data_IF_353125607572
#
_entry.id   IF_353125607572
#
_cell.length_a   1.000
_cell.length_b   1.000
_cell.length_c   1.000
_cell.angle_alpha   90.00
_cell.angle_beta   90.00
_cell.angle_gamma   90.00
#
_symmetry.space_group_name_H-M   'P 1'
#
loop_
_entity.id
_entity.type
_entity.pdbx_description
1 polymer ?
#
# COMPACT_ATOMS: atom_id res chain seq x y z
N UNK A 1 9.69 18.74 15.59
CA UNK A 1 9.49 17.47 16.09
C UNK A 1 8.78 16.54 15.14
N UNK A 2 9.38 16.47 13.85
CA UNK A 2 8.52 15.77 13.07
C UNK A 2 7.83 14.28 12.85
N UNK A 3 6.53 14.27 12.73
CA UNK A 3 6.12 12.52 12.31
C UNK A 3 6.82 11.89 11.52
N UNK A 4 7.62 11.23 11.44
CA UNK A 4 8.01 10.39 10.19
C UNK A 4 6.77 9.56 9.97
N UNK A 5 7.08 9.86 8.60
CA UNK A 5 6.07 9.40 7.82
C UNK A 5 6.54 7.63 7.64
N UNK A 6 5.33 7.19 7.75
CA UNK A 6 5.38 5.52 7.96
C UNK A 6 6.39 5.00 6.83
N UNK A 7 7.08 3.87 6.75
CA UNK A 7 7.95 2.94 6.12
C UNK A 7 7.11 2.67 4.65
N UNK A 8 5.55 2.84 5.14
CA UNK A 8 4.65 2.12 3.85
C UNK A 8 4.61 2.96 2.57
N UNK A 9 4.44 4.23 3.58
CA UNK A 9 4.19 5.96 2.45
C UNK A 9 5.48 5.76 1.97
N UNK A 10 6.71 5.88 2.18
CA UNK A 10 7.83 5.97 1.39
C UNK A 10 8.25 4.61 0.56
N UNK A 11 7.77 3.91 0.72
CA UNK A 11 7.79 2.76 0.29
C UNK A 11 6.86 2.76 -1.39
N UNK A 12 5.43 3.38 -0.90
CA UNK A 12 4.72 3.87 -1.96
C UNK A 12 5.10 4.83 -3.02
N UNK A 13 5.76 5.62 -2.57
CA UNK A 13 6.27 7.18 -3.17
C UNK A 13 7.29 6.92 -3.80
N UNK A 14 8.40 5.74 -3.42
CA UNK A 14 9.72 4.81 -4.39
C UNK A 14 8.75 4.56 -5.44
N UNK A 15 8.04 3.42 -5.22
CA UNK A 15 7.07 2.86 -6.14
C UNK A 15 6.45 4.15 -7.46
N UNK A 16 5.77 5.30 -7.30
CA UNK A 16 5.00 5.92 -8.04
C UNK A 16 6.41 6.19 -8.69
N UNK A 17 7.95 7.09 -8.10
CA UNK A 17 8.29 7.38 -9.09
C UNK A 17 9.05 6.37 -10.41
N UNK A 18 9.39 5.53 -9.53
CA UNK A 18 9.48 4.37 -10.60
C UNK A 18 8.45 4.41 -11.61
N UNK A 19 7.15 4.04 -11.77
CA UNK A 19 6.07 4.09 -12.96
C UNK A 19 6.58 4.70 -13.68
N UNK A 20 7.18 5.89 -12.88
CA UNK A 20 7.52 6.77 -14.55
C UNK A 20 8.52 6.61 -15.95
N UNK A 21 9.31 5.94 -15.41
CA UNK A 21 10.31 4.71 -15.81
C UNK A 21 9.57 4.10 -16.89
N UNK A 22 8.39 3.66 -16.98
CA UNK A 22 7.48 2.06 -17.65
C UNK A 22 6.74 2.92 -18.22
N UNK A 23 6.73 2.85 -19.89
CA UNK A 23 5.56 3.58 -20.53
C UNK A 23 4.86 1.90 -21.02
N UNK A 24 3.33 1.79 -20.95
CA UNK A 24 2.82 0.41 -21.41
C UNK A 24 2.13 0.55 -22.82
N UNK A 25 2.22 1.24 -23.43
CA UNK A 25 2.03 1.26 -24.96
C UNK A 25 2.40 0.27 -25.95
N UNK A 26 3.12 -0.54 -25.41
CA UNK A 26 3.97 -1.30 -26.58
C UNK A 26 3.18 -2.82 -26.36
N UNK A 27 2.63 -2.94 -27.51
CA UNK A 27 1.94 -4.14 -27.88
C UNK A 27 2.81 -5.45 -28.04
N UNK A 28 4.14 -5.53 -27.96
CA UNK A 28 4.82 -6.56 -27.80
C UNK A 28 5.31 -6.72 -26.63
N UNK A 29 5.77 -8.10 -26.28
CA UNK A 29 6.48 -8.61 -25.11
C UNK A 29 7.74 -8.06 -24.51
N UNK A 30 8.15 -7.20 -23.54
CA UNK A 30 7.66 -7.40 -22.66
C UNK A 30 5.78 -6.07 -21.84
N UNK A 31 5.47 -6.58 -22.95
CA UNK A 31 4.08 -4.80 -22.84
C UNK A 31 4.67 -3.49 -22.48
N UNK A 32 5.80 -2.99 -21.89
CA UNK A 32 6.17 -1.90 -21.46
C UNK A 32 7.46 -1.51 -22.37
N UNK A 33 7.32 -0.16 -22.41
CA UNK A 33 9.26 0.00 -22.84
C UNK A 33 9.72 0.75 -21.14
N UNK A 34 10.99 0.72 -20.96
CA UNK A 34 11.41 0.81 -19.73
C UNK A 34 12.54 2.05 -20.11
N UNK A 35 12.39 2.99 -19.66
CA UNK A 35 13.16 4.19 -20.36
C UNK A 35 13.51 4.96 -18.86
N UNK A 36 14.79 5.01 -18.23
CA UNK A 36 15.47 5.25 -17.00
C UNK A 36 15.62 7.00 -16.96
N UNK A 37 15.29 7.25 -18.05
CA UNK A 37 15.37 9.17 -18.48
C UNK A 37 14.39 9.41 -18.28
N UNK A 38 12.82 9.11 -18.34
CA UNK A 38 11.92 9.49 -17.57
C UNK A 38 11.61 9.33 -15.82
N UNK A 39 12.66 8.92 -15.38
CA UNK A 39 12.71 9.24 -13.75
C UNK A 39 12.77 10.05 -13.45
N UNK A 40 12.19 10.93 -12.64
CA UNK A 40 11.96 12.02 -12.30
C UNK A 40 12.90 12.64 -11.54
N UNK A 41 13.56 13.84 -11.89
CA UNK A 41 15.16 14.56 -11.82
C UNK A 41 14.59 14.84 -9.91
N UNK A 42 15.81 15.66 -9.91
CA UNK A 42 15.62 16.18 -8.23
C UNK A 42 14.51 17.63 -8.31
N UNK A 43 14.42 18.14 -9.02
CA UNK A 43 13.39 19.53 -9.40
C UNK A 43 11.95 18.88 -9.37
N UNK A 44 11.63 17.70 -10.03
CA UNK A 44 10.47 17.43 -10.39
C UNK A 44 10.13 16.61 -8.66
N UNK A 45 11.05 15.60 -8.33
CA UNK A 45 10.60 15.23 -7.25
C UNK A 45 10.40 16.07 -5.98
N UNK A 46 11.26 17.09 -5.82
CA UNK A 46 10.95 17.98 -5.01
C UNK A 46 10.27 19.02 -5.09
N UNK A 47 9.23 19.34 -6.37
CA UNK A 47 8.15 19.88 -6.48
C UNK A 47 6.75 18.84 -6.04
N UNK A 48 7.32 17.59 -6.28
CA UNK A 48 6.11 16.61 -5.84
C UNK A 48 6.19 16.30 -4.20
N UNK A 49 7.27 17.05 -3.48
CA UNK A 49 7.37 16.73 -2.08
C UNK A 49 7.08 17.74 -1.33
N UNK A 50 7.20 19.36 -2.36
CA UNK A 50 6.77 20.09 -1.74
C UNK A 50 5.39 20.78 -1.83
N UNK A 51 4.72 20.15 -3.10
CA UNK A 51 3.31 19.96 -3.08
C UNK A 51 2.46 18.80 -1.42
N UNK A 52 2.94 18.32 -1.76
CA UNK A 52 2.40 17.05 -0.81
C UNK A 52 2.71 17.55 0.85
N UNK A 53 3.92 18.46 1.53
CA UNK A 53 4.22 18.74 2.70
C UNK A 53 3.32 19.98 2.47
N UNK A 54 3.40 20.52 2.12
CA UNK A 54 2.69 22.15 1.96
C UNK A 54 1.40 21.60 2.51
N UNK A 55 0.64 20.66 1.74
CA UNK A 55 -0.85 20.16 2.07
C UNK A 55 -0.81 19.68 3.34
N UNK A 56 0.44 18.68 3.88
CA UNK A 56 0.54 18.24 5.12
C UNK A 56 0.53 18.86 6.40
N UNK A 57 1.42 20.09 6.44
CA UNK A 57 1.62 21.19 7.26
C UNK A 57 0.37 22.04 7.81
N UNK A 58 0.08 22.62 6.17
CA UNK A 58 -0.98 23.36 6.79
C UNK A 58 -2.41 23.25 7.61
N UNK A 59 -2.18 22.08 8.04
CA UNK A 59 -3.39 21.43 8.65
C UNK A 59 -2.94 21.52 10.15
N UNK A 60 -1.70 21.94 10.77
CA UNK A 60 -1.47 21.69 11.62
C UNK A 60 -0.97 23.06 12.46
N UNK A 61 -0.65 23.79 12.13
CA UNK A 61 -0.27 25.16 12.69
C UNK A 61 -1.64 26.16 13.03
N UNK A 62 -3.06 25.60 12.35
CA UNK A 62 -4.16 26.44 12.59
C UNK A 62 -5.15 25.57 14.22
N UNK A 63 -4.37 24.44 14.71
CA UNK A 63 -4.47 23.50 15.98
C UNK A 63 -3.62 24.27 17.12
N UNK A 64 -2.87 24.44 16.93
CA UNK A 64 -1.83 25.28 17.93
C UNK A 64 -2.34 26.59 18.32
N UNK A 65 -2.65 27.29 17.94
CA UNK A 65 -3.15 28.80 18.27
C UNK A 65 -4.17 29.05 18.84
N UNK A 66 -5.10 28.33 18.99
CA UNK A 66 -6.78 28.62 19.44
C UNK A 66 -6.94 27.40 20.57
N UNK A 67 -5.84 26.88 21.27
CA UNK A 67 -5.60 26.48 22.80
C UNK A 67 -5.11 27.31 23.96
N UNK A 68 -4.58 28.38 23.44
CA UNK A 68 -4.47 29.11 24.71
C UNK A 68 -5.08 30.66 24.45
N UNK A 69 -6.20 30.87 25.33
CA UNK A 69 -6.61 31.93 25.96
C UNK A 69 -8.14 32.28 25.77
N UNK A 70 -8.96 31.76 26.15
CA UNK A 70 -10.44 32.35 26.38
C UNK A 70 -10.51 34.03 27.33
N UNK A 71 -11.54 34.35 27.08
CA UNK A 71 -12.15 35.54 27.66
C UNK A 71 -12.16 37.01 26.94
N UNK A 72 -12.82 37.72 26.19
CA UNK A 72 -13.72 38.83 26.25
C UNK A 72 -13.32 40.00 27.21
N UNK A 73 -12.87 41.03 26.56
CA UNK A 73 -13.61 42.35 26.57
C UNK A 73 -13.10 43.85 25.54
N UNK A 74 -13.36 44.23 25.16
CA UNK A 74 -13.56 45.71 24.97
C UNK A 74 -12.16 46.65 24.26
N UNK A 75 -12.15 47.67 23.82
CA UNK A 75 -12.94 48.35 22.65
C UNK A 75 -11.80 49.53 22.45
N UNK A 76 -11.83 50.16 20.53
CA UNK A 76 -11.70 50.75 19.72
C UNK A 76 -9.71 51.36 20.21
N UNK A 77 -9.18 51.07 18.93
CA UNK A 77 -9.13 52.48 18.00
C UNK A 77 -7.51 52.32 16.88
N UNK A 78 -8.13 52.93 15.57
CA UNK A 78 -7.44 53.04 14.59
C UNK A 78 -6.02 53.14 14.72
N UNK A 79 -5.01 52.51 13.51
CA UNK A 79 -5.20 52.82 12.23
C UNK A 79 -4.31 52.08 11.42
N UNK A 80 -5.02 52.40 9.98
CA UNK A 80 -4.50 51.68 8.88
C UNK A 80 -2.89 51.95 8.07
N UNK A 81 -2.14 51.20 9.00
CA UNK A 81 -0.87 51.55 7.43
C UNK A 81 -0.13 50.36 6.94
N UNK A 82 -0.01 50.11 5.52
CA UNK A 82 0.29 49.05 4.80
C UNK A 82 2.08 49.25 5.26
N UNK A 83 2.47 47.91 5.60
CA UNK A 83 3.90 47.64 5.52
C UNK A 83 4.34 46.05 6.19
N UNK A 84 3.88 44.80 5.79
CA UNK A 84 4.21 43.53 6.15
C UNK A 84 4.83 42.48 4.99
N UNK A 85 6.04 43.36 4.82
CA UNK A 85 7.08 42.21 4.29
C UNK A 85 7.04 41.32 5.20
N UNK A 86 6.36 40.37 4.46
CA UNK A 86 7.44 38.76 5.39
C UNK A 86 8.69 38.65 4.97
N UNK A 87 9.49 38.84 6.10
CA UNK A 87 10.67 38.08 5.85
C UNK A 87 10.71 36.88 6.12
N UNK A 88 11.63 36.24 5.13
CA UNK A 88 11.52 35.01 4.87
C UNK A 88 12.40 34.67 6.14
N UNK A 89 11.99 34.37 7.31
CA UNK A 89 12.42 32.93 8.67
C UNK A 89 13.61 31.71 7.58
N UNK A 90 14.84 32.26 7.86
CA UNK A 90 16.13 31.25 7.87
C UNK A 90 15.61 29.74 6.55
N UNK A 91 16.02 30.22 4.94
CA UNK A 91 16.34 29.16 4.41
C UNK A 91 16.56 28.07 4.91
N UNK A 92 17.31 27.76 6.09
CA UNK A 92 18.44 26.57 6.64
C UNK A 92 17.50 25.70 7.52
N UNK A 93 16.33 25.65 7.35
CA UNK A 93 15.50 25.04 8.66
C UNK A 93 14.71 23.93 7.69
N UNK A 94 13.87 24.46 6.35
CA UNK A 94 13.00 24.14 5.33
C UNK A 94 13.71 22.61 4.92
N UNK A 95 15.27 23.46 4.26
CA UNK A 95 15.98 22.48 3.48
C UNK A 95 16.22 21.37 3.92
N UNK A 96 16.61 21.23 5.64
CA UNK A 96 17.26 20.07 5.92
C UNK A 96 16.07 19.33 6.23
N UNK A 97 14.31 19.20 6.16
CA UNK A 97 13.43 18.43 6.25
C UNK A 97 13.30 17.57 4.68
N UNK A 98 13.26 18.68 3.74
CA UNK A 98 13.25 18.41 2.71
C UNK A 98 14.55 17.12 1.89
N UNK A 99 15.48 17.50 2.68
CA UNK A 99 16.97 16.44 2.16
C UNK A 99 16.50 15.15 2.82
N UNK A 100 15.72 15.05 4.23
CA UNK A 100 15.78 14.14 4.94
C UNK A 100 14.51 13.23 4.43
N UNK A 101 13.39 13.78 3.91
CA UNK A 101 12.38 13.35 2.99
C UNK A 101 12.84 12.75 1.28
N UNK A 102 13.86 13.67 1.37
CA UNK A 102 14.41 12.86 -0.13
C UNK A 102 15.13 11.74 -0.02
N UNK A 103 16.08 11.76 0.92
CA UNK A 103 16.68 10.93 1.11
C UNK A 103 15.98 9.48 1.87
N UNK A 104 15.01 9.54 2.59
CA UNK A 104 13.82 8.45 2.71
C UNK A 104 13.33 7.94 1.43
N UNK A 105 13.02 8.57 0.47
CA UNK A 105 12.26 8.17 -0.97
C UNK A 105 13.62 7.64 -1.53
N UNK A 106 14.51 8.62 -1.62
CA UNK A 106 16.01 7.14 -2.61
C UNK A 106 15.75 6.01 -1.93
N UNK A 107 15.79 6.63 -0.98
CA UNK A 107 16.22 4.71 -0.42
C UNK A 107 15.34 3.86 0.28
N UNK A 108 13.83 4.29 0.11
CA UNK A 108 12.53 3.58 -0.17
C UNK A 108 12.57 2.91 -1.60
N UNK A 109 13.12 3.50 -2.58
CA UNK A 109 13.33 3.49 -3.80
C UNK A 109 14.45 3.00 -4.15
N UNK A 110 15.24 2.65 -3.64
CA UNK A 110 17.00 2.22 -3.25
C UNK A 110 16.70 0.88 -3.36
N UNK A 111 15.82 0.42 -1.56
CA UNK A 111 15.36 -0.18 -1.28
C UNK A 111 14.04 -1.17 -2.20
N UNK A 112 13.08 -0.73 -2.78
CA UNK A 112 12.20 -1.40 -3.75
C UNK A 112 13.47 -1.78 -5.17
N UNK A 113 14.11 -0.76 -5.37
CA UNK A 113 15.08 -1.47 -6.65
C UNK A 113 16.14 -2.19 -6.38
N UNK A 114 16.74 -2.55 -4.55
CA UNK A 114 17.55 -3.43 -4.16
C UNK A 114 16.69 -4.40 -4.14
N UNK A 115 15.61 -4.46 -3.96
CA UNK A 115 14.58 -5.57 -3.26
C UNK A 115 14.16 -6.25 -4.85
N UNK A 116 13.77 -5.42 -6.31
CA UNK A 116 13.78 -5.90 -7.52
C UNK A 116 14.81 -6.03 -8.56
N UNK A 117 15.97 -5.72 -7.73
CA UNK A 117 17.14 -6.08 -8.14
C UNK A 117 17.79 -7.29 -8.26
N UNK A 118 17.69 -7.73 -6.42
CA UNK A 118 17.98 -9.02 -5.63
C UNK A 118 16.79 -10.19 -6.32
N UNK A 119 15.53 -9.53 -6.20
CA UNK A 119 14.75 -10.34 -6.98
C UNK A 119 14.81 -10.54 -8.49
N UNK A 120 15.11 -9.67 -8.91
CA UNK A 120 15.52 -9.50 -10.41
C UNK A 120 17.01 -10.42 -11.16
N UNK A 121 18.04 -10.21 -9.99
CA UNK A 121 18.87 -11.01 -10.04
C UNK A 121 19.00 -12.28 -10.07
N UNK A 122 17.93 -13.08 -8.90
CA UNK A 122 17.53 -14.08 -8.40
C UNK A 122 16.38 -14.94 -9.72
N UNK A 123 15.72 -13.91 -10.45
CA UNK A 123 14.71 -13.73 -11.61
C UNK A 123 16.03 -14.25 -12.41
N UNK A 124 16.42 -12.88 -12.87
CA UNK A 124 17.22 -13.19 -14.15
C UNK A 124 18.49 -14.73 -14.13
N UNK A 125 18.95 -14.85 -13.01
CA UNK A 125 19.83 -16.31 -12.77
C UNK A 125 18.77 -17.58 -13.50
N UNK A 126 17.72 -17.38 -12.71
CA UNK A 126 16.43 -18.28 -13.48
C UNK A 126 15.68 -18.05 -14.33
N UNK A 127 15.92 -16.78 -15.56
CA UNK A 127 15.35 -16.83 -16.46
C UNK A 127 16.29 -16.07 -17.62
N UNK A 128 17.44 -15.91 -17.46
CA UNK A 128 18.37 -15.33 -18.41
C UNK A 128 18.98 -17.20 -19.12
N UNK A 129 19.23 -17.65 -18.22
CA UNK A 129 19.94 -19.19 -18.43
C UNK A 129 19.54 -20.03 -18.99
N UNK A 130 17.90 -19.93 -18.92
CA UNK A 130 17.16 -20.64 -19.04
C UNK A 130 16.80 -20.43 -20.26
N UNK A 131 15.94 -19.14 -21.16
CA UNK A 131 15.66 -19.00 -21.90
C UNK A 131 16.50 -18.59 -23.31
N UNK A 132 17.05 -18.26 -23.06
CA UNK A 132 18.44 -18.44 -23.89
C UNK A 132 19.27 -19.50 -24.77
N UNK A 133 19.52 -20.25 -23.30
CA UNK A 133 19.96 -21.40 -23.78
C UNK A 133 18.88 -22.66 -24.03
N UNK A 134 17.71 -22.68 -23.57
CA UNK A 134 17.05 -24.08 -24.21
C UNK A 134 16.68 -23.76 -25.32
N UNK A 135 16.21 -22.14 -25.82
CA UNK A 135 16.16 -22.05 -26.94
C UNK A 135 17.21 -22.51 -28.03
N UNK A 136 18.23 -21.98 -27.66
CA UNK A 136 20.07 -22.31 -28.72
C UNK A 136 20.18 -23.93 -28.12
N UNK A 137 19.77 -24.72 -27.73
CA UNK A 137 20.54 -26.35 -27.47
C UNK A 137 19.17 -27.11 -27.82
N UNK A 138 17.63 -27.06 -27.70
CA UNK A 138 16.95 -27.60 -28.59
C UNK A 138 17.18 -27.50 -30.31
N UNK A 139 17.55 -26.79 -30.53
CA UNK A 139 18.30 -26.42 -32.08
C UNK A 139 19.90 -27.39 -32.20
N UNK A 140 20.22 -27.87 -31.41
CA UNK A 140 21.97 -28.20 -31.37
C UNK A 140 22.15 -30.01 -30.30
N UNK A 141 20.82 -30.44 -29.76
CA UNK A 141 20.84 -31.76 -29.43
C UNK A 141 20.47 -32.84 -30.79
N UNK A 142 21.10 -32.40 -31.78
CA UNK A 142 22.39 -33.34 -32.41
C UNK A 142 23.55 -33.39 -32.24
N UNK A 143 24.28 -34.31 -31.55
CA UNK A 143 25.81 -34.84 -31.15
C UNK A 143 26.03 -34.07 -30.24
N UNK A 144 26.79 -35.23 -29.43
CA UNK A 144 28.30 -34.90 -28.93
C UNK A 144 28.48 -34.73 -27.56
N UNK A 145 28.51 -35.79 -26.06
CA UNK A 145 29.56 -35.35 -24.92
C UNK A 145 30.81 -34.21 -25.13
N UNK A 146 30.45 -33.69 -23.85
CA UNK A 146 31.05 -34.20 -22.72
C UNK A 146 31.41 -33.21 -21.43
N UNK A 147 31.34 -33.57 -20.19
CA UNK A 147 32.36 -33.08 -19.13
C UNK A 147 30.92 -32.46 -17.68
N UNK A 148 31.14 -33.40 -16.97
CA UNK A 148 30.60 -33.07 -15.56
C UNK A 148 30.13 -32.17 -14.83
N UNK A 149 30.02 -31.09 -15.03
CA UNK A 149 29.47 -29.81 -14.38
C UNK A 149 27.83 -29.83 -14.69
N UNK A 150 27.33 -30.53 -15.10
CA UNK A 150 26.20 -30.99 -15.37
C UNK A 150 25.16 -31.67 -14.78
N UNK A 151 25.81 -32.59 -13.64
CA UNK A 151 25.29 -33.26 -12.62
C UNK A 151 24.42 -32.57 -11.66
N UNK A 152 24.90 -31.62 -11.35
CA UNK A 152 23.97 -30.74 -9.84
C UNK A 152 23.04 -29.29 -10.92
N UNK A 153 23.28 -29.11 -12.19
CA UNK A 153 21.78 -28.31 -12.42
C UNK A 153 20.94 -29.38 -12.74
N UNK A 154 21.52 -30.97 -13.54
CA UNK A 154 20.23 -31.53 -13.67
C UNK A 154 19.71 -32.54 -12.42
N UNK A 155 20.34 -32.46 -11.44
CA UNK A 155 19.64 -32.94 -10.20
C UNK A 155 19.02 -31.37 -10.04
N UNK A 156 18.96 -30.65 -9.57
CA UNK A 156 18.32 -29.48 -9.09
C UNK A 156 17.26 -29.42 -10.26
N UNK A 157 17.10 -29.50 -11.45
CA UNK A 157 15.94 -29.50 -12.75
C UNK A 157 14.99 -30.59 -12.55
N UNK A 158 15.81 -31.69 -12.07
CA UNK A 158 15.25 -33.20 -12.06
C UNK A 158 14.50 -33.24 -10.60
N UNK A 159 15.28 -32.67 -10.30
CA UNK A 159 14.22 -32.01 -8.57
C UNK A 159 13.04 -31.50 -8.77
N UNK A 160 13.31 -30.25 -9.76
CA UNK A 160 12.37 -28.95 -9.49
C UNK A 160 11.08 -29.79 -10.12
N UNK A 161 11.52 -30.21 -12.04
CA UNK A 161 10.33 -30.71 -12.61
C UNK A 161 9.99 -32.08 -12.32
N UNK A 162 10.41 -33.04 -11.32
CA UNK A 162 10.07 -33.81 -11.22
C UNK A 162 9.02 -33.89 -9.86
N UNK A 163 9.00 -32.40 -9.25
CA UNK A 163 7.89 -32.19 -8.03
C UNK A 163 7.27 -30.72 -8.65
N UNK A 164 7.28 -29.51 -9.47
CA UNK A 164 6.72 -28.62 -9.88
C UNK A 164 5.77 -28.80 -11.02
N UNK A 165 4.31 -28.96 -10.58
CA UNK A 165 3.09 -30.29 -11.24
C UNK A 165 3.00 -28.76 -12.28
N UNK A 166 2.90 -27.66 -11.67
CA UNK A 166 2.30 -26.42 -12.16
C UNK A 166 3.18 -24.72 -12.46
N UNK A 167 2.58 -24.64 -13.61
CA UNK A 167 3.28 -23.37 -14.33
C UNK A 167 2.53 -22.68 -15.30
N UNK A 168 2.94 -21.21 -15.17
CA UNK A 168 1.71 -20.60 -16.29
C UNK A 168 1.96 -20.81 -17.41
N UNK A 169 1.01 -20.96 -18.45
CA UNK A 169 1.01 -21.36 -19.49
C UNK A 169 0.99 -20.22 -20.68
N UNK A 170 1.13 -20.14 -21.94
CA UNK A 170 1.32 -19.29 -23.03
C UNK A 170 -0.66 -18.03 -22.65
N UNK A 171 -0.21 -17.04 -22.21
CA UNK A 171 -1.52 -16.45 -22.17
C UNK A 171 -1.67 -16.04 -20.75
N UNK A 172 -1.40 -16.98 -19.91
CA UNK A 172 -1.94 -17.23 -18.67
C UNK A 172 -0.95 -16.05 -17.43
N UNK A 173 -2.04 -15.03 -16.57
CA UNK A 173 -1.53 -13.71 -15.96
C UNK A 173 -1.67 -14.33 -14.80
N UNK A 174 -1.32 -13.81 -13.25
CA UNK A 174 -1.26 -14.18 -11.97
C UNK A 174 -2.96 -13.92 -12.10
N UNK A 175 -3.78 -12.72 -12.61
CA UNK A 175 -4.61 -12.28 -12.49
C UNK A 175 -6.19 -13.44 -12.83
N UNK A 176 -5.39 -14.15 -14.13
CA UNK A 176 -6.13 -14.95 -15.00
C UNK A 176 -6.46 -16.29 -14.48
N UNK A 177 -4.99 -16.77 -13.50
CA UNK A 177 -5.10 -17.96 -12.41
C UNK A 177 -5.82 -18.18 -11.41
N UNK A 178 -5.47 -16.72 -10.99
CA UNK A 178 -6.46 -16.81 -8.94
C UNK A 178 -7.16 -15.73 -9.08
N UNK A 179 -7.73 -15.18 -9.86
CA UNK A 179 -9.28 -14.61 -10.40
C UNK A 179 -9.79 -13.70 -8.91
N UNK A 180 -10.78 -13.83 -8.56
CA UNK A 180 -11.37 -12.90 -7.66
C UNK A 180 -10.11 -12.92 -6.19
N UNK A 181 -9.74 -13.30 -6.08
CA UNK A 181 -8.52 -13.72 -4.97
C UNK A 181 -7.31 -13.13 -5.60
N UNK A 182 -6.91 -12.80 -6.92
CA UNK A 182 -5.51 -12.82 -7.02
C UNK A 182 -5.17 -11.35 -5.97
N UNK A 183 -5.76 -10.30 -6.08
CA UNK A 183 -5.83 -8.71 -5.66
C UNK A 183 -5.62 -8.90 -4.29
N UNK A 184 -6.33 -9.76 -3.30
CA UNK A 184 -6.45 -10.01 -2.11
C UNK A 184 -5.05 -10.98 -1.44
N UNK A 185 -5.13 -12.02 -2.28
CA UNK A 185 -3.45 -12.61 -1.85
C UNK A 185 -2.44 -11.37 -2.15
N UNK A 186 -2.48 -11.01 -2.96
CA UNK A 186 -1.05 -9.91 -3.62
C UNK A 186 -1.04 -9.01 -2.85
N UNK A 187 -1.94 -8.44 -2.23
CA UNK A 187 -1.92 -7.54 -0.93
C UNK A 187 -1.61 -8.09 -0.07
N UNK A 188 -1.87 -9.14 0.74
CA UNK A 188 -1.18 -10.12 1.54
C UNK A 188 -0.31 -10.27 1.86
N UNK A 189 0.37 -10.46 0.36
CA UNK A 189 2.02 -10.89 0.09
C UNK A 189 2.52 -9.87 0.79
N UNK A 190 2.27 -8.79 -0.12
CA UNK A 190 2.72 -7.13 -0.01
C UNK A 190 2.99 -6.51 1.31
N UNK A 191 1.53 -6.22 2.20
CA UNK A 191 1.75 -6.99 3.79
C UNK A 191 2.50 -7.56 4.39
N UNK A 192 2.25 -8.65 4.03
CA UNK A 192 2.94 -9.86 5.04
C UNK A 192 4.75 -9.42 5.11
N UNK A 193 5.24 -9.18 3.73
CA UNK A 193 6.87 -8.35 3.57
C UNK A 193 7.42 -7.09 4.06
N UNK A 194 6.11 -6.50 3.99
CA UNK A 194 6.65 -5.35 5.06
C UNK A 194 6.61 -5.62 6.69
N UNK A 195 5.17 -6.48 7.41
CA UNK A 195 5.83 -6.63 8.58
C UNK A 195 6.94 -7.58 9.36
N UNK A 196 7.53 -8.68 8.00
CA UNK A 196 8.29 -8.86 8.24
C UNK A 196 9.92 -8.82 8.45
N UNK A 197 9.91 -7.68 7.75
CA UNK A 197 11.14 -6.71 6.93
C UNK A 197 11.24 -5.30 7.79
N UNK A 198 10.23 -5.15 8.57
CA UNK A 198 10.38 -3.84 9.50
C UNK A 198 11.18 -3.68 10.92
N UNK A 199 11.67 -4.95 11.27
CA UNK A 199 12.86 -5.05 12.36
C UNK A 199 14.10 -5.48 11.56
N UNK A 200 14.22 -5.36 10.54
CA UNK A 200 15.60 -5.30 9.97
C UNK A 200 16.60 -4.19 10.61
N UNK A 201 17.32 -4.09 11.05
CA UNK A 201 18.74 -3.14 11.52
C UNK A 201 18.79 -2.10 10.58
N UNK A 202 19.02 -2.62 8.94
CA UNK A 202 19.23 -1.87 8.07
C UNK A 202 17.72 -1.08 7.48
N UNK A 203 16.89 -1.88 7.84
CA UNK A 203 15.71 -1.34 6.98
C UNK A 203 15.11 0.26 8.37
N UNK A 204 15.48 0.11 9.45
CA UNK A 204 15.42 0.91 10.60
C UNK A 204 16.35 2.02 10.75
N UNK A 205 17.45 1.94 10.21
CA UNK A 205 18.90 2.58 10.15
C UNK A 205 18.22 3.97 9.04
N UNK A 206 17.54 3.45 7.91
CA UNK A 206 16.92 3.85 6.49
C UNK A 206 16.47 4.86 6.80
N UNK A 207 15.35 4.73 7.86
CA UNK A 207 14.33 5.94 8.44
C UNK A 207 14.81 6.12 9.51
N UNK A 208 16.56 6.08 9.75
CA UNK A 208 16.77 7.63 10.61
C UNK A 208 15.97 7.06 11.99
N UNK A 209 15.66 5.88 12.51
CA UNK A 209 15.24 5.42 13.52
C UNK A 209 16.37 4.27 14.50
N UNK A 210 16.07 4.89 15.71
CA UNK A 210 17.26 4.50 16.68
C UNK A 210 17.47 2.94 16.57
N UNK A 211 18.25 2.50 16.48
CA UNK A 211 18.55 1.29 16.35
C UNK A 211 19.16 0.38 18.11
N UNK A 212 19.51 1.52 18.69
CA UNK A 212 20.15 1.35 19.94
C UNK A 212 19.25 0.80 21.02
N UNK A 213 18.39 0.02 20.66
CA UNK A 213 17.40 -1.05 21.55
C UNK A 213 18.08 -2.16 21.79
N UNK A 214 18.27 -2.44 23.14
CA UNK A 214 18.62 -3.88 23.76
C UNK A 214 18.32 -4.80 22.54
N UNK A 215 19.01 -6.12 22.30
CA UNK A 215 18.98 -7.17 21.35
C UNK A 215 17.57 -7.80 21.15
N UNK A 216 16.76 -7.75 22.44
CA UNK A 216 16.31 -8.59 22.72
C UNK A 216 14.63 -7.53 23.12
N UNK A 217 14.55 -6.44 22.84
CA UNK A 217 13.57 -5.87 22.85
C UNK A 217 13.12 -5.20 21.45
N UNK A 218 11.99 -5.90 20.98
CA UNK A 218 11.41 -4.74 20.05
C UNK A 218 11.47 -3.36 20.10
N UNK A 219 11.45 -2.65 19.25
CA UNK A 219 11.92 -0.92 18.43
C UNK A 219 9.95 -0.74 19.18
N UNK A 220 9.87 0.30 19.17
CA UNK A 220 8.13 1.05 19.67
C UNK A 220 7.22 0.94 18.05
N UNK A 221 8.30 1.38 16.67
CA UNK A 221 8.27 1.74 15.23
C UNK A 221 7.68 0.24 14.68
N UNK A 222 8.11 -0.89 15.34
CA UNK A 222 8.14 -1.73 14.92
C UNK A 222 6.93 -2.59 15.63
N UNK A 223 6.85 -2.42 16.88
CA UNK A 223 5.33 -2.82 18.08
C UNK A 223 4.03 -2.48 17.68
N UNK A 224 4.20 -0.82 16.86
CA UNK A 224 3.36 -0.18 16.37
C UNK A 224 2.49 -0.46 15.31
N UNK A 225 3.58 -0.91 14.00
CA UNK A 225 3.65 -0.90 12.78
C UNK A 225 2.35 -2.84 13.32
N UNK A 226 3.46 -3.63 13.67
CA UNK A 226 2.57 -4.42 14.03
C UNK A 226 1.20 -4.57 14.40
N UNK A 227 0.87 -3.79 15.51
CA UNK A 227 -0.35 -3.71 16.22
C UNK A 227 -1.16 -2.74 15.29
N UNK A 228 -0.37 -1.86 14.53
CA UNK A 228 -1.12 -1.22 13.43
C UNK A 228 -2.06 -2.28 12.75
N UNK A 229 -1.48 -3.28 12.23
CA UNK A 229 -1.86 -4.56 11.38
C UNK A 229 -2.56 -5.26 11.67
N UNK A 230 -2.60 -5.61 12.87
CA UNK A 230 -3.45 -5.99 13.41
C UNK A 230 -5.05 -5.47 14.29
N UNK A 231 -4.47 -4.41 14.23
CA UNK A 231 -5.78 -3.53 14.68
C UNK A 231 -6.81 -3.58 13.34
N UNK A 232 -5.82 -3.27 11.81
CA UNK A 232 -6.72 -2.63 10.95
C UNK A 232 -6.88 -4.06 10.55
N UNK A 233 -6.42 -5.25 11.05
CA UNK A 233 -7.35 -6.85 10.51
C UNK A 233 -8.82 -6.81 10.88
N UNK A 234 -8.87 -6.72 12.16
CA UNK A 234 -9.79 -6.60 13.16
C UNK A 234 -11.35 -5.43 12.63
N UNK A 235 -10.77 -4.25 12.31
CA UNK A 235 -11.65 -3.42 11.73
C UNK A 235 -11.81 -3.47 10.15
N UNK A 236 -11.27 -4.43 9.75
CA UNK A 236 -11.60 -4.76 8.38
C UNK A 236 -12.66 -5.45 7.96
N UNK A 237 -12.87 -6.34 9.32
CA UNK A 237 -14.21 -7.28 9.03
C UNK A 237 -15.49 -6.51 9.00
N UNK A 238 -15.92 -5.44 8.86
CA UNK A 238 -16.72 -4.37 8.33
C UNK A 238 -17.37 -4.76 7.17
N UNK A 239 -15.96 -4.71 5.75
CA UNK A 239 -15.90 -5.16 4.52
C UNK A 239 -16.01 -6.51 4.14
N UNK A 240 -16.52 -7.27 5.02
CA UNK A 240 -16.89 -9.02 4.81
C UNK A 240 -18.40 -8.79 4.92
N UNK A 241 -18.84 -9.44 3.85
CA UNK A 241 -20.19 -9.72 3.53
C UNK A 241 -20.63 -11.56 4.08
N UNK A 242 -21.35 -11.52 5.35
CA UNK A 242 -21.03 -12.79 5.34
C UNK A 242 -22.15 -13.73 4.53
N UNK A 243 -22.05 -15.17 4.38
CA UNK A 243 -22.99 -16.12 3.58
C UNK A 243 -24.23 -15.85 4.27
N UNK A 244 -25.10 -15.53 2.64
CA UNK A 244 -26.81 -15.61 3.22
C UNK A 244 -27.12 -17.35 2.47
N UNK A 245 -26.52 -17.73 2.07
CA UNK A 245 -26.86 -19.19 1.69
C UNK A 245 -26.09 -20.05 1.84
N UNK A 246 -26.30 -21.55 2.65
CA UNK A 246 -25.65 -22.55 2.96
C UNK A 246 -24.75 -23.25 2.11
N UNK A 247 -23.67 -23.22 1.87
CA UNK A 247 -22.75 -23.56 1.36
C UNK A 247 -21.96 -22.12 1.06
N UNK A 248 -22.10 -21.27 0.70
CA UNK A 248 -21.43 -20.09 0.28
C UNK A 248 -19.88 -19.41 1.34
N UNK A 249 -19.46 -18.92 1.38
CA UNK A 249 -17.87 -18.74 1.99
C UNK A 249 -18.23 -16.97 2.65
N UNK A 250 -18.98 -16.16 2.64
CA UNK A 250 -19.67 -15.34 2.43
C UNK A 250 -18.27 -14.46 1.15
N UNK A 251 -18.22 -12.79 0.76
CA UNK A 251 -17.37 -12.27 0.30
C UNK A 251 -16.67 -11.03 0.99
N UNK A 252 -15.30 -11.18 0.39
CA UNK A 252 -14.84 -9.40 0.89
C UNK A 252 -14.87 -8.81 -0.59
N UNK A 253 -15.37 -7.21 -0.06
CA UNK A 253 -15.55 -5.67 -0.51
C UNK A 253 -14.36 -5.27 -0.99
N UNK A 254 -13.42 -5.77 0.02
CA UNK A 254 -11.71 -4.97 -0.11
C UNK A 254 -10.96 -6.10 -0.14
N UNK A 255 -10.06 -6.26 -1.19
CA UNK A 255 -8.87 -6.99 -1.07
C UNK A 255 -8.04 -6.22 -0.06
N UNK A 256 -7.21 -4.98 0.61
CA UNK A 256 -6.32 -5.23 1.28
C UNK A 256 -7.14 -5.65 3.10
N UNK A 257 -8.65 -5.40 2.79
CA UNK A 257 -9.18 -5.55 4.46
C UNK A 257 -9.17 -7.08 3.96
N UNK A 258 -9.39 -7.70 3.05
CA UNK A 258 -9.50 -9.29 3.24
C UNK A 258 -7.83 -10.11 4.23
N UNK A 259 -6.82 -9.26 3.32
CA UNK A 259 -5.39 -9.27 3.41
C UNK A 259 -5.23 -9.03 4.84
N UNK A 260 -5.08 -8.11 5.58
CA UNK A 260 -5.22 -7.77 6.51
C UNK A 260 -6.03 -8.49 7.75
N UNK A 261 -7.16 -8.90 7.51
CA UNK A 261 -7.96 -9.83 8.42
C UNK A 261 -6.73 -11.55 8.29
N UNK A 262 -6.34 -12.06 6.83
CA UNK A 262 -5.57 -12.83 6.91
C UNK A 262 -4.56 -13.20 7.57
N UNK A 263 -3.69 -11.45 7.93
CA UNK A 263 -2.72 -11.89 8.87
C UNK A 263 -3.43 -12.12 9.72
N UNK A 264 -4.18 -11.18 10.42
CA UNK A 264 -4.69 -11.32 11.76
C UNK A 264 -4.89 -12.75 12.28
N UNK A 265 -5.47 -13.50 11.55
CA UNK A 265 -5.74 -14.81 11.22
C UNK A 265 -4.50 -15.89 11.62
N UNK A 266 -3.52 -15.18 10.92
CA UNK A 266 -2.22 -16.28 10.68
C UNK A 266 -2.00 -16.04 12.31
N UNK A 267 -1.51 -14.32 12.26
CA UNK A 267 -0.97 -14.87 13.96
C UNK A 267 -1.87 -15.38 15.06
N UNK A 268 -3.61 -15.41 14.87
CA UNK A 268 -4.33 -15.98 15.92
C UNK A 268 -3.86 -17.26 16.09
N UNK A 269 -3.52 -17.92 14.78
CA UNK A 269 -3.64 -19.68 15.26
C UNK A 269 -1.30 -20.14 15.23
N UNK A 270 -1.23 -19.35 15.08
CA UNK A 270 0.46 -19.27 15.66
C UNK A 270 0.49 -18.87 16.92
N UNK A 271 -0.51 -18.43 18.02
CA UNK A 271 -0.33 -18.62 19.36
C UNK A 271 -1.50 -17.61 19.76
N UNK A 272 -2.75 -18.00 19.86
CA UNK A 272 -4.26 -17.15 21.18
C UNK A 272 -3.27 -16.23 21.73
N UNK A 273 -1.98 -16.32 22.66
CA UNK A 273 -1.19 -15.54 23.31
C UNK A 273 -0.23 -14.27 22.81
N UNK A 274 -0.26 -14.47 21.61
CA UNK A 274 0.57 -13.46 20.88
C UNK A 274 -0.26 -12.26 20.37
N UNK A 275 -1.87 -12.99 20.34
CA UNK A 275 -3.16 -12.06 19.15
C UNK A 275 -4.19 -12.24 20.05
N UNK A 276 -5.16 -11.29 20.53
CA UNK A 276 -6.15 -11.45 21.55
C UNK A 276 -6.86 -10.39 20.67
N UNK A 277 -8.18 -10.82 20.74
CA UNK A 277 -9.26 -9.89 20.54
C UNK A 277 -10.20 -9.94 21.84
N UNK A 278 -10.99 -9.03 22.88
CA UNK A 278 -11.68 -9.02 23.29
C UNK A 278 -12.47 -8.27 23.32
N UNK A 279 -14.05 -8.79 23.72
CA UNK A 279 -15.00 -7.78 23.98
C UNK A 279 -15.17 -7.37 25.68
N UNK A 280 -15.73 -5.71 25.72
CA UNK A 280 -15.11 -5.34 26.62
C UNK A 280 -17.11 -4.08 27.04
N UNK A 281 -16.68 -3.58 27.64
CA UNK A 281 -17.63 -2.58 27.58
C UNK A 281 -16.96 -1.26 27.78
N UNK A 282 -16.98 -0.25 26.52
CA UNK A 282 -16.69 0.85 26.31
C UNK A 282 -16.92 2.19 27.58
N UNK A 283 -16.55 2.78 27.30
CA UNK A 283 -16.51 4.16 28.29
C UNK A 283 -17.98 4.67 28.37
N UNK A 284 -18.71 5.19 26.72
CA UNK A 284 -20.04 4.89 26.63
C UNK A 284 -20.99 3.82 27.19
N UNK A 285 -20.77 2.41 28.20
CA UNK A 285 -21.87 1.91 28.34
C UNK A 285 -21.97 0.82 27.00
N UNK A 286 -21.46 0.89 25.93
CA UNK A 286 -22.23 0.07 25.02
C UNK A 286 -21.23 -1.10 24.65
N UNK A 287 -21.22 -2.15 23.43
CA UNK A 287 -20.09 -3.14 23.45
C UNK A 287 -19.07 -2.50 22.73
N UNK A 288 -17.68 -3.11 23.26
CA UNK A 288 -16.32 -2.19 22.19
C UNK A 288 -15.57 -3.40 22.49
N UNK A 289 -14.41 -3.51 21.64
CA UNK A 289 -13.48 -4.27 21.35
C UNK A 289 -11.94 -3.77 21.87
N UNK A 290 -10.97 -4.77 23.05
CA UNK A 290 -9.69 -4.60 23.27
C UNK A 290 -8.77 -5.45 22.51
N UNK A 291 -7.75 -4.98 21.69
CA UNK A 291 -6.97 -5.47 21.07
C UNK A 291 -5.58 -5.98 22.00
N UNK A 292 -5.14 -7.31 22.28
CA UNK A 292 -3.60 -7.56 22.82
C UNK A 292 -2.86 -8.04 21.67
N UNK A 293 -1.31 -7.37 22.17
CA UNK A 293 -0.21 -8.39 21.03
C UNK A 293 0.81 -8.36 22.13
N UNK A 294 1.14 -9.26 22.00
CA UNK A 294 2.47 -9.65 22.82
C UNK A 294 3.84 -8.99 22.30
N UNK A 295 4.20 -8.21 22.49
CA UNK A 295 5.76 -7.15 21.98
C UNK A 295 6.29 -8.68 22.53
N UNK A 296 6.42 -9.58 22.94
CA UNK A 296 7.98 -9.88 23.52
C UNK A 296 7.97 -11.20 22.46
N UNK A 297 6.46 -11.65 22.29
CA UNK A 297 6.44 -12.97 21.21
C UNK A 297 6.03 -12.27 20.23
N UNK A 298 6.53 -11.28 19.60
CA UNK A 298 6.42 -10.38 17.70
C UNK A 298 7.82 -11.29 17.53
N UNK A 299 8.84 -11.13 17.48
CA UNK A 299 9.92 -11.76 17.45
C UNK A 299 10.49 -13.26 17.23
N UNK A 300 9.43 -14.16 18.22
CA UNK A 300 9.90 -15.50 18.24
C UNK A 300 8.72 -16.29 17.70
N UNK A 301 7.38 -15.69 17.74
CA UNK A 301 5.84 -16.36 17.61
C UNK A 301 5.92 -15.69 16.29
N UNK A 302 5.53 -14.86 15.99
CA UNK A 302 4.90 -14.20 15.41
C UNK A 302 5.62 -13.78 13.98
N UNK A 303 6.83 -13.37 13.74
CA UNK A 303 8.03 -13.09 13.02
C UNK A 303 8.05 -14.77 12.06
N UNK A 304 8.57 -15.91 12.47
CA UNK A 304 8.47 -16.99 12.08
C UNK A 304 7.13 -17.30 11.12
N UNK A 305 5.82 -17.26 11.56
CA UNK A 305 4.44 -17.61 11.30
C UNK A 305 4.27 -16.73 10.03
N UNK A 306 4.42 -15.44 10.30
CA UNK A 306 4.59 -14.90 8.78
C UNK A 306 5.73 -15.11 8.06
N UNK A 307 6.35 -15.45 8.03
CA UNK A 307 7.64 -15.95 6.97
C UNK A 307 7.05 -17.40 6.64
N UNK A 308 6.56 -18.01 7.31
CA UNK A 308 6.07 -19.76 7.15
C UNK A 308 4.94 -19.26 5.63
N UNK A 309 4.13 -18.31 6.38
CA UNK A 309 3.11 -18.31 5.47
C UNK A 309 3.63 -17.68 4.05
N UNK A 310 4.62 -16.77 4.36
CA UNK A 310 4.86 -16.15 3.49
C UNK A 310 5.19 -17.08 1.97
N UNK A 311 6.60 -17.76 2.28
CA UNK A 311 6.42 -18.85 1.99
C UNK A 311 5.86 -19.82 1.14
N UNK A 312 4.97 -20.13 1.54
CA UNK A 312 3.81 -20.98 1.15
C UNK A 312 2.98 -19.68 0.08
N UNK A 313 2.33 -18.68 0.16
CA UNK A 313 1.79 -17.83 -0.71
C UNK A 313 2.74 -17.29 -1.82
N UNK A 314 3.77 -16.98 -1.71
CA UNK A 314 4.91 -16.91 -2.59
C UNK A 314 5.48 -18.25 -3.65
N UNK A 315 5.08 -19.69 -2.96
CA UNK A 315 5.04 -21.15 -3.50
C UNK A 315 3.88 -20.61 -4.48
N UNK A 316 2.72 -20.44 -4.14
CA UNK A 316 1.81 -21.12 -4.96
C UNK A 316 1.39 -19.96 -6.09
N UNK A 317 1.92 -18.41 -5.73
CA UNK A 317 1.96 -17.84 -6.70
C UNK A 317 2.80 -18.16 -7.89
N UNK A 318 4.36 -18.10 -7.51
CA UNK A 318 5.30 -18.51 -8.32
C UNK A 318 5.00 -19.92 -9.30
N UNK A 319 4.28 -21.21 -8.71
CA UNK A 319 3.88 -22.40 -9.85
C UNK A 319 2.70 -22.53 -9.57
N UNK A 320 1.72 -21.14 -10.41
CA UNK A 320 0.93 -20.93 -11.17
C UNK A 320 -0.39 -21.85 -10.46
N UNK A 321 -0.07 -22.73 -9.12
CA UNK A 321 -0.69 -23.63 -8.46
C UNK A 321 -1.72 -23.01 -7.79
N UNK A 322 -2.85 -22.07 -8.62
CA UNK A 322 -4.11 -21.66 -8.17
C UNK A 322 -5.15 -22.25 -7.52
N UNK A 323 -5.42 -23.32 -7.61
CA UNK A 323 -6.33 -24.73 -7.20
C UNK A 323 -5.94 -24.59 -5.21
N UNK A 324 -4.46 -25.05 -5.25
CA UNK A 324 -4.56 -25.15 -3.54
C UNK A 324 -3.86 -23.68 -3.52
N UNK A 325 -3.49 -22.63 -3.93
CA UNK A 325 -3.15 -21.49 -3.30
C UNK A 325 -4.35 -21.04 -2.85
N UNK A 326 -5.51 -20.65 -3.75
CA UNK A 326 -7.06 -20.17 -3.57
C UNK A 326 -7.39 -20.94 -2.17
N UNK A 327 -7.51 -22.62 -2.30
CA UNK A 327 -7.85 -22.59 -0.81
C UNK A 327 -7.01 -22.85 0.34
N UNK A 328 -5.65 -22.47 0.39
CA UNK A 328 -4.96 -22.04 1.49
C UNK A 328 -5.25 -20.91 1.77
N UNK A 329 -6.10 -19.72 1.14
CA UNK A 329 -6.32 -18.21 1.35
C UNK A 329 -6.98 -18.24 1.68
N UNK A 330 -8.06 -19.21 1.08
CA UNK A 330 -9.62 -19.23 1.74
C UNK A 330 -9.75 -19.08 2.82
N UNK A 331 -9.02 -20.43 3.26
CA UNK A 331 -9.14 -21.27 5.07
C UNK A 331 -9.04 -19.94 6.02
N UNK A 332 -8.32 -18.79 5.77
CA UNK A 332 -7.73 -17.66 6.78
C UNK A 332 -8.79 -16.68 6.10
N UNK A 333 -9.47 -16.49 5.07
CA UNK A 333 -10.03 -15.39 4.78
C UNK A 333 -11.59 -15.43 5.44
N UNK A 334 -11.95 -16.43 5.56
CA UNK A 334 -13.23 -16.77 6.46
C UNK A 334 -13.31 -16.20 7.52
N UNK A 335 -14.55 -15.22 7.83
CA UNK A 335 -14.38 -14.77 8.88
C UNK A 335 -14.65 -16.24 10.14
N UNK A 336 -14.19 -16.78 11.37
CA UNK A 336 -14.65 -17.46 12.21
C UNK A 336 -16.21 -17.03 12.81
N UNK A 337 -16.65 -18.31 13.86
CA UNK A 337 -18.34 -18.21 14.00
C UNK A 337 -17.45 -16.82 15.33
N UNK A 338 -16.85 -16.50 16.07
CA UNK A 338 -16.67 -15.70 17.46
C UNK A 338 -16.29 -14.59 16.82
N UNK A 339 -15.89 -14.22 15.26
CA UNK A 339 -15.49 -13.19 14.77
C UNK A 339 -16.57 -12.22 13.93
N UNK A 340 -17.25 -13.41 13.74
CA UNK A 340 -18.91 -12.76 13.01
C UNK A 340 -19.42 -12.36 14.35
N UNK A 341 -19.74 -12.30 15.63
CA UNK A 341 -19.78 -11.62 16.38
C UNK A 341 -19.28 -10.14 16.53
N UNK A 342 -17.72 -10.20 16.78
CA UNK A 342 -17.20 -9.25 16.84
C UNK A 342 -17.34 -7.85 15.78
N UNK A 343 -17.85 -8.54 14.08
CA UNK A 343 -18.04 -7.73 13.13
C UNK A 343 -18.80 -7.04 13.63
N UNK A 344 -19.89 -6.84 14.18
CA UNK A 344 -21.09 -6.51 14.56
C UNK A 344 -21.23 -5.09 15.36
N UNK A 345 -19.61 -5.46 16.50
CA UNK A 345 -19.49 -4.25 17.25
C UNK A 345 -18.32 -3.62 16.59
N UNK A 346 -17.79 -3.99 15.28
CA UNK A 346 -16.87 -3.07 14.50
C UNK A 346 -17.68 -2.42 13.35
N UNK A 347 -18.94 -2.67 13.24
CA UNK A 347 -19.90 -1.90 12.54
C UNK A 347 -20.24 -0.72 13.19
N UNK A 348 -20.94 -1.13 14.59
CA UNK A 348 -21.11 -0.10 15.36
C UNK A 348 -20.41 0.70 15.83
N UNK A 349 -19.21 0.65 16.02
CA UNK A 349 -18.08 1.61 16.36
C UNK A 349 -17.63 2.02 15.00
N UNK A 350 -18.07 2.38 13.96
CA UNK A 350 -17.58 2.49 12.73
C UNK A 350 -17.62 4.09 12.97
N UNK A 351 -16.64 4.73 12.31
CA UNK A 351 -16.40 6.00 11.97
C UNK A 351 -16.80 6.63 10.36
N UNK A 352 -17.13 7.28 10.11
CA UNK A 352 -17.59 7.71 8.73
C UNK A 352 -15.87 8.01 8.03
N UNK A 353 -15.87 7.58 7.13
CA UNK A 353 -13.97 7.70 6.38
C UNK A 353 -14.14 9.30 6.16
N UNK A 354 -13.29 10.12 6.14
CA UNK A 354 -13.13 11.16 6.12
C UNK A 354 -12.80 11.19 4.55
N UNK A 355 -13.72 12.55 4.32
CA UNK A 355 -13.50 13.12 2.98
C UNK A 355 -12.39 14.25 2.49
N UNK A 356 -11.27 14.14 1.80
CA UNK A 356 -10.30 14.84 1.63
C UNK A 356 -10.74 16.03 0.38
N UNK A 357 -10.58 17.39 0.83
CA UNK A 357 -10.49 18.36 0.35
C UNK A 357 -9.15 18.95 -0.93
N UNK A 358 -9.80 18.63 -2.07
CA UNK A 358 -8.15 18.33 -3.05
C UNK A 358 -8.09 20.12 -3.36
N UNK A 359 -7.02 20.32 -4.10
CA UNK A 359 -6.83 21.67 -3.96
C UNK A 359 -6.80 21.75 -5.34
N UNK A 360 -7.13 22.98 -6.51
CA UNK A 360 -6.85 23.37 -7.53
C UNK A 360 -5.29 23.86 -8.19
N UNK A 361 -5.19 23.98 -9.32
CA UNK A 361 -4.43 24.27 -9.72
C UNK A 361 -4.40 25.79 -10.37
N UNK A 362 -4.04 27.14 -11.00
CA UNK A 362 -4.34 27.76 -12.23
C UNK A 362 -2.99 28.19 -12.57
N UNK A 363 -3.27 28.30 -13.56
CA UNK A 363 -2.06 29.20 -14.43
C UNK A 363 -2.45 30.60 -14.47
N UNK A 364 -1.25 31.34 -13.78
CA UNK A 364 -1.07 32.89 -13.85
C UNK A 364 -0.14 32.96 -15.15
N UNK A 365 0.03 34.14 -15.11
CA UNK A 365 1.39 35.00 -16.58
C UNK A 365 2.66 34.76 -15.40
N UNK A 366 2.50 34.24 -13.86
CA UNK A 366 4.07 34.35 -13.50
C UNK A 366 4.41 33.12 -12.93
N UNK A 367 3.55 31.81 -13.18
CA UNK A 367 3.50 30.40 -12.95
C UNK A 367 2.46 29.46 -13.17
N UNK A 368 1.99 28.59 -12.22
CA UNK A 368 0.95 28.23 -11.35
C UNK A 368 1.28 28.53 -9.62
N UNK A 369 -0.31 28.82 -9.41
CA UNK A 369 -0.71 29.10 -8.35
C UNK A 369 -1.50 27.51 -7.82
N UNK A 370 -1.59 27.35 -6.50
CA UNK A 370 -2.11 26.26 -5.73
C UNK A 370 -3.25 27.13 -4.90
N UNK A 371 -4.49 26.50 -5.36
CA UNK A 371 -5.93 27.24 -4.99
C UNK A 371 -6.21 25.82 -3.55
N UNK A 372 -6.02 26.74 -2.50
CA UNK A 372 -6.66 25.66 -1.32
C UNK A 372 -8.08 25.64 -1.34
N UNK A 373 -9.11 24.88 -0.55
CA UNK A 373 -9.92 25.30 0.08
C UNK A 373 -10.61 24.79 1.22
N UNK A 374 -11.88 25.42 2.31
CA UNK A 374 -11.61 24.90 3.65
C UNK A 374 -12.33 23.64 3.82
N UNK A 375 -11.22 22.78 5.02
CA UNK A 375 -11.82 21.65 5.25
C UNK A 375 -13.36 21.47 5.74
N UNK A 376 -14.11 22.23 4.49
CA UNK A 376 -15.83 21.78 5.16
C UNK A 376 -16.62 21.33 3.58
N UNK A 377 -17.79 20.69 3.64
CA UNK A 377 -18.39 20.08 2.23
C UNK A 377 -18.56 20.94 1.58
N UNK A 378 -18.88 22.52 2.18
CA UNK A 378 -18.38 23.58 1.00
C UNK A 378 -17.71 23.77 0.22
N UNK A 379 -16.35 23.67 0.53
CA UNK A 379 -15.11 23.45 0.02
C UNK A 379 -14.54 22.45 -0.70
N UNK A 380 -15.52 21.26 -0.11
CA UNK A 380 -15.15 20.39 -1.29
C UNK A 380 -15.95 20.79 -2.36
N UNK A 381 -17.11 21.17 -2.50
CA UNK A 381 -17.81 21.74 -3.49
C UNK A 381 -17.20 22.24 -4.26
N UNK A 382 -16.72 23.52 -3.93
CA UNK A 382 -16.20 24.14 -4.45
C UNK A 382 -14.91 24.18 -5.43
N UNK A 383 -13.85 23.46 -4.62
CA UNK A 383 -12.84 22.84 -5.11
C UNK A 383 -13.01 21.68 -6.83
N UNK A 384 -14.51 21.40 -6.99
CA UNK A 384 -14.74 20.53 -8.24
C UNK A 384 -15.57 21.61 -9.07
N UNK A 385 -16.29 22.80 -8.83
CA UNK A 385 -16.81 24.22 -9.55
C UNK A 385 -15.88 24.23 -9.90
N UNK A 386 -14.58 24.63 -9.49
CA UNK A 386 -13.68 26.19 -10.22
C UNK A 386 -12.42 24.75 -10.69
N UNK A 387 -12.85 23.60 -10.36
CA UNK A 387 -11.77 22.32 -11.33
C UNK A 387 -12.57 22.06 -13.19
N UNK A 388 -13.87 22.64 -12.96
CA UNK A 388 -14.59 22.37 -14.10
C UNK A 388 -15.29 23.34 -14.72
N UNK A 389 -15.26 24.56 -14.06
CA UNK A 389 -16.25 25.55 -14.30
C UNK A 389 -15.34 26.62 -15.01
N UNK A 390 -14.03 26.94 -14.70
CA UNK A 390 -13.13 27.35 -16.08
C UNK A 390 -12.57 26.77 -16.89
N UNK A 391 -12.48 25.95 -17.01
CA UNK A 391 -11.57 25.03 -17.91
C UNK A 391 -12.51 25.12 -19.11
N UNK A 392 -12.24 25.43 -20.30
CA UNK A 392 -12.74 25.33 -21.74
C UNK A 392 -13.70 23.94 -22.07
N UNK A 393 -13.10 23.18 -21.55
CA UNK A 393 -13.09 21.29 -21.80
C UNK A 393 -14.53 21.07 -20.23
N UNK A 394 -14.66 21.85 -19.49
CA UNK A 394 -15.44 20.92 -18.29
C UNK A 394 -17.27 21.02 -18.50
N UNK A 395 -17.84 22.28 -19.68
CA UNK A 395 -18.96 21.84 -19.66
C UNK A 395 -19.05 20.68 -20.89
N UNK A 396 -17.89 20.49 -22.13
CA UNK A 396 -17.75 19.20 -22.86
C UNK A 396 -17.50 17.96 -22.22
N UNK A 397 -17.21 18.45 -21.16
CA UNK A 397 -16.78 17.09 -20.29
C UNK A 397 -18.31 16.27 -19.71
N UNK A 398 -19.12 17.59 -18.82
CA UNK A 398 -19.94 17.00 -18.77
C UNK A 398 -21.52 16.63 -19.70
N UNK A 399 -20.95 17.27 -20.94
CA UNK A 399 -21.85 16.74 -21.87
C UNK A 399 -21.41 15.59 -22.43
N UNK A 400 -20.51 15.21 -22.30
CA UNK A 400 -19.53 14.03 -22.78
C UNK A 400 -20.17 12.77 -21.71
N UNK A 401 -19.94 12.91 -20.71
CA UNK A 401 -20.50 12.02 -19.64
C UNK A 401 -21.86 11.38 -19.97
N UNK A 402 -23.01 12.73 -20.08
CA UNK A 402 -24.59 12.42 -20.18
C UNK A 402 -24.41 11.67 -21.15
N UNK A 403 -23.86 12.08 -22.44
CA UNK A 403 -24.21 11.20 -23.69
C UNK A 403 -23.46 9.59 -23.58
N UNK A 404 -22.41 9.47 -22.87
CA UNK A 404 -22.04 8.49 -22.57
C UNK A 404 -23.40 7.21 -21.74
N UNK A 405 -23.64 8.25 -20.84
CA UNK A 405 -24.71 7.48 -20.20
C UNK A 405 -25.97 7.47 -20.68
N UNK A 406 -26.59 8.43 -21.50
CA UNK A 406 -27.67 7.80 -22.43
C UNK A 406 -27.50 6.99 -23.18
N UNK A 407 -26.07 6.46 -23.68
CA UNK A 407 -26.17 5.29 -24.28
C UNK A 407 -26.19 4.22 -24.34
N UNK A 408 -25.62 4.36 -23.07
CA UNK A 408 -25.57 2.92 -22.14
C UNK A 408 -26.77 2.55 -21.22
N UNK A 409 -27.68 3.26 -20.54
CA UNK A 409 -28.69 3.40 -20.13
C UNK A 409 -29.64 2.26 -20.70
N UNK A 410 -29.76 2.21 -21.64
CA UNK A 410 -30.66 0.72 -22.15
C UNK A 410 -30.05 -0.70 -21.47
N UNK A 411 -28.78 -0.95 -21.01
CA UNK A 411 -28.15 -2.37 -20.58
C UNK A 411 -28.72 -2.23 -19.16
N UNK A 412 -29.22 -1.01 -18.22
CA UNK A 412 -29.59 -1.27 -17.48
C UNK A 412 -30.62 -1.50 -16.29
N UNK A 413 -32.16 -1.45 -17.80
CA UNK A 413 -33.31 -0.98 -17.39
C UNK A 413 -33.93 -2.11 -16.48
N UNK A 414 -33.38 -3.33 -16.29
CA UNK A 414 -33.94 -4.68 -15.35
C UNK A 414 -32.93 -4.19 -14.11
N UNK A 415 -31.85 -3.73 -13.16
CA UNK A 415 -31.48 -3.10 -12.27
C UNK A 415 -32.41 -2.41 -11.23
N UNK A 416 -32.75 -3.09 -10.40
CA UNK A 416 -33.33 -2.68 -9.34
C UNK A 416 -32.84 -1.32 -8.82
N UNK A 417 -32.77 -0.02 -8.41
CA UNK A 417 -32.63 1.23 -8.12
C UNK A 417 -32.73 0.88 -6.49
#
# INVERSE_FOLDING_TARGET
>A
MQKILGVEFAFDVGNHFNEWCYDYTNPDQPYYFHNIENYPDRSKQRLFWKAYLTETYSNVENDHFNKRNGNFNCVDNYEHNNNNVVRFANHHEEDCDYENLWIETIYGSLLSHLFWSAWSLDYAKVRMKHYHLTKSWIKQINYSHDNNDDRNFRLIYHWICAFCVHLYEPGETYDSKFSSLSSAIEECRAECVGIYLCNLPLVLEQFNLNTNCSTDSVPDVVYVNWLSMVRSGVTSMEFYSPAENAGDIGSWRQAHCCARYVILRVLIEADNSLVRVDEIVGDDGAPDLTIFLDRQKLLTVGRPAIGEFLRKIQYYKSTANAKDGCAFFQHYCQLLPEHIKLRQIVINRKKPRPIFVQPGLRKTPHGVELISYPTTYAGVIQSFVDRYGDLPLGQKALDALETIWRRELPYFKNIPL
#
